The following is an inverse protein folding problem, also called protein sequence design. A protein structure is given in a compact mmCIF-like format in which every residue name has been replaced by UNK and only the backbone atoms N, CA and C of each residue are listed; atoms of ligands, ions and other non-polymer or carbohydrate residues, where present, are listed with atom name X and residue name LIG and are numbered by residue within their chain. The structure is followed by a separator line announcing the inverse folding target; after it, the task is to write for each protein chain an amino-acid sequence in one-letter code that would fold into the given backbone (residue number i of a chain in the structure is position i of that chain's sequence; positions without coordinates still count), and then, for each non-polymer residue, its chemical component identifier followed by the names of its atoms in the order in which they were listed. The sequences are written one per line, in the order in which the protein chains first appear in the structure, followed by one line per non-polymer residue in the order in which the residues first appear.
data_IF_669424427492
#
_entry.id   IF_669424427492
#
_cell.length_a   1.000
_cell.length_b   1.000
_cell.length_c   1.000
_cell.angle_alpha   90.00
_cell.angle_beta   90.00
_cell.angle_gamma   90.00
#
_symmetry.space_group_name_H-M   'P 1'
#
loop_
_entity.id
_entity.type
_entity.pdbx_description
1 polymer ?
#
# COMPACT_ATOMS: atom_id res chain seq x y z
N UNK A 1 -8.29 -14.40 6.51
CA UNK A 1 -8.09 -14.20 5.27
C UNK A 1 -7.35 -15.95 4.87
N UNK A 2 -8.26 -16.11 3.96
CA UNK A 2 -7.67 -17.15 3.44
C UNK A 2 -7.31 -17.62 1.63
N UNK A 3 -5.93 -18.29 1.84
CA UNK A 3 -5.41 -18.72 0.03
C UNK A 3 -5.26 -20.08 -0.07
N UNK A 4 -6.10 -19.43 -1.63
CA UNK A 4 -6.64 -21.15 -2.44
C UNK A 4 -5.83 -21.05 -3.30
N UNK A 5 -4.88 -22.49 -3.51
CA UNK A 5 -4.26 -22.42 -4.85
C UNK A 5 -5.34 -23.05 -5.84
N UNK A 6 -5.77 -22.70 -7.18
CA UNK A 6 -6.72 -23.19 -7.62
C UNK A 6 -5.85 -24.27 -8.90
N UNK A 7 -4.39 -23.44 -9.48
CA UNK A 7 -3.86 -24.81 -10.42
C UNK A 7 -2.59 -24.06 -10.43
N UNK A 8 -1.32 -25.48 -10.87
CA UNK A 8 -0.04 -24.96 -10.96
C UNK A 8 -0.29 -25.70 -12.57
N UNK A 9 0.76 -25.17 -13.16
CA UNK A 9 1.42 -25.47 -14.75
C UNK A 9 2.48 -26.75 -14.30
N UNK A 10 2.26 -27.75 -14.91
CA UNK A 10 3.41 -28.51 -14.79
C UNK A 10 4.68 -28.96 -15.72
N UNK A 11 4.51 -27.56 -16.16
CA UNK A 11 6.23 -27.39 -16.74
C UNK A 11 6.54 -26.01 -15.80
N UNK A 12 6.11 -25.25 -15.47
CA UNK A 12 6.85 -24.21 -15.04
C UNK A 12 6.58 -24.00 -13.60
N UNK A 13 6.50 -22.82 -12.72
CA UNK A 13 6.28 -22.65 -11.53
C UNK A 13 5.43 -21.59 -11.74
N UNK A 14 4.25 -21.32 -12.63
CA UNK A 14 3.53 -20.09 -12.79
C UNK A 14 2.06 -21.16 -11.57
N UNK A 15 1.29 -20.09 -10.93
CA UNK A 15 0.11 -20.75 -10.57
C UNK A 15 -0.78 -19.83 -10.33
N UNK A 16 -1.91 -19.94 -10.68
CA UNK A 16 -3.24 -19.60 -10.34
C UNK A 16 -3.67 -19.50 -8.61
N UNK A 17 -4.27 -18.79 -8.00
CA UNK A 17 -4.85 -18.80 -6.37
C UNK A 17 -5.81 -17.79 -6.29
N UNK A 18 -6.80 -18.21 -5.48
CA UNK A 18 -7.50 -17.42 -4.83
C UNK A 18 -7.12 -16.56 -3.52
N UNK A 19 -7.36 -15.44 -2.68
CA UNK A 19 -7.15 -14.90 -1.80
C UNK A 19 -8.10 -14.02 -1.39
N UNK A 20 -9.02 -14.28 -0.70
CA UNK A 20 -9.97 -13.89 0.55
C UNK A 20 -9.70 -13.05 2.02
N UNK A 21 -10.09 -11.92 1.92
CA UNK A 21 -9.81 -10.72 2.78
C UNK A 21 -11.66 -10.04 3.51
N UNK A 22 -11.26 -9.55 4.38
CA UNK A 22 -12.25 -9.09 4.58
C UNK A 22 -12.86 -8.16 3.47
N UNK A 23 -12.33 -7.31 3.04
CA UNK A 23 -12.61 -6.64 1.68
C UNK A 23 -13.00 -7.21 0.35
N UNK A 24 -12.88 -8.48 0.52
CA UNK A 24 -12.67 -9.01 -0.92
C UNK A 24 -12.23 -9.83 -1.30
N UNK A 25 -12.22 -10.56 -2.44
CA UNK A 25 -11.78 -11.71 -3.29
C UNK A 25 -10.14 -11.42 -4.07
N UNK A 26 -9.33 -11.71 -4.05
CA UNK A 26 -7.98 -11.40 -5.15
C UNK A 26 -7.63 -12.30 -6.01
N UNK A 27 -7.57 -12.69 -7.27
CA UNK A 27 -7.14 -13.43 -8.25
C UNK A 27 -5.86 -13.32 -8.27
N UNK A 28 -4.67 -14.38 -8.65
CA UNK A 28 -3.78 -14.61 -8.59
C UNK A 28 -2.78 -15.00 -10.04
N UNK A 29 -2.35 -14.62 -10.96
CA UNK A 29 -1.22 -13.18 -10.85
C UNK A 29 -1.84 -11.81 -10.76
N UNK A 30 -1.73 -10.94 -9.93
CA UNK A 30 -2.22 -9.64 -9.99
C UNK A 30 -1.23 -8.33 -10.08
N UNK A 31 -1.90 -7.72 -10.76
CA UNK A 31 -0.98 -6.22 -10.98
C UNK A 31 -1.87 -4.82 -10.01
N UNK A 32 -0.75 -4.45 -8.93
CA UNK A 32 -1.35 -3.50 -8.13
C UNK A 32 -1.43 -2.33 -8.46
N UNK A 33 -2.35 -1.24 -9.07
CA UNK A 33 -2.23 -0.06 -8.96
C UNK A 33 -1.76 0.71 -7.44
N UNK A 34 -0.43 1.47 -8.11
CA UNK A 34 -0.38 1.92 -6.80
C UNK A 34 -0.53 3.45 -6.02
N UNK A 35 -1.04 3.39 -5.07
CA UNK A 35 -1.56 4.53 -4.59
C UNK A 35 -1.09 5.33 -3.74
N UNK A 36 -0.50 6.55 -4.09
CA UNK A 36 0.40 8.08 -3.19
C UNK A 36 0.07 9.12 -2.48
N UNK A 37 -0.09 8.59 -1.97
CA UNK A 37 -0.90 9.87 -1.00
C UNK A 37 -2.67 9.64 -1.29
N UNK A 38 -3.21 8.48 -0.84
CA UNK A 38 -4.33 7.96 -0.97
C UNK A 38 -5.35 8.33 -2.08
N UNK A 39 -4.34 8.43 -3.18
CA UNK A 39 -4.76 8.52 -4.66
C UNK A 39 -3.73 7.57 -5.89
N UNK A 40 -4.59 7.31 -6.54
CA UNK A 40 -3.86 6.70 -7.79
C UNK A 40 -3.39 7.29 -8.56
N UNK A 41 -2.35 8.38 -8.98
CA UNK A 41 -2.07 9.39 -10.07
C UNK A 41 -2.41 9.36 -11.20
N UNK A 42 -3.43 10.39 -11.56
CA UNK A 42 -3.28 10.46 -13.22
C UNK A 42 -4.98 9.66 -13.77
N UNK A 43 -5.55 9.08 -12.57
CA UNK A 43 -6.07 8.19 -12.42
C UNK A 43 -7.84 8.50 -11.61
N UNK A 44 -8.85 9.07 -12.45
CA UNK A 44 -10.34 9.41 -11.30
C UNK A 44 -11.10 8.04 -10.60
N UNK A 45 -11.15 8.45 -9.24
CA UNK A 45 -11.20 7.37 -8.47
C UNK A 45 -12.82 6.44 -9.26
N UNK A 46 -13.66 7.01 -9.96
CA UNK A 46 -14.48 6.28 -10.61
C UNK A 46 -13.70 5.26 -11.42
N UNK A 47 -12.86 5.80 -12.34
CA UNK A 47 -12.56 5.23 -13.35
C UNK A 47 -11.64 4.24 -13.09
N UNK A 48 -10.58 4.12 -11.92
CA UNK A 48 -10.06 2.82 -10.97
C UNK A 48 -10.82 1.94 -11.08
N UNK A 49 -12.40 2.24 -10.17
CA UNK A 49 -13.49 1.23 -9.70
C UNK A 49 -13.99 0.83 -11.05
N UNK A 50 -14.29 1.52 -11.54
CA UNK A 50 -15.24 1.10 -13.23
C UNK A 50 -14.76 0.34 -14.41
N UNK A 51 -13.51 1.03 -14.73
CA UNK A 51 -12.96 0.39 -15.90
C UNK A 51 -11.58 -0.21 -15.76
N UNK A 52 -10.86 0.26 -14.97
CA UNK A 52 -9.97 -0.62 -14.18
C UNK A 52 -9.71 -1.76 -13.46
N UNK A 53 -11.07 -1.36 -12.51
CA UNK A 53 -11.74 -2.94 -11.86
C UNK A 53 -10.50 -3.81 -11.29
N UNK A 54 -9.47 -3.01 -10.43
CA UNK A 54 -8.43 -3.90 -9.92
C UNK A 54 -9.45 -4.55 -8.49
N UNK A 55 -9.15 -5.92 -8.29
CA UNK A 55 -8.60 -6.68 -7.16
C UNK A 55 -8.60 -5.88 -5.80
N UNK A 56 -7.01 -5.10 -5.89
CA UNK A 56 -6.45 -4.82 -5.01
C UNK A 56 -5.68 -4.03 -5.43
N UNK A 57 -5.70 -2.37 -4.28
CA UNK A 57 -4.51 -1.30 -4.63
C UNK A 57 -3.75 -1.38 -3.69
N UNK A 58 -2.31 -1.01 -4.08
CA UNK A 58 -1.24 -0.96 -2.94
C UNK A 58 -1.17 0.26 -2.63
N UNK A 59 -1.52 0.77 -1.29
CA UNK A 59 -0.95 2.08 -0.12
C UNK A 59 0.39 2.41 -0.16
N UNK A 60 0.72 3.21 -0.26
CA UNK A 60 2.31 3.94 0.11
C UNK A 60 2.38 4.37 1.40
N UNK A 61 2.92 3.83 2.31
CA UNK A 61 2.32 3.98 4.05
C UNK A 61 3.76 5.54 4.54
N UNK A 62 4.75 5.22 3.74
CA UNK A 62 5.55 6.08 4.20
C UNK A 62 5.51 7.59 3.12
N UNK A 63 4.21 7.80 2.28
CA UNK A 63 3.75 8.86 2.50
C UNK A 63 2.32 9.56 3.18
N UNK A 64 1.89 8.29 3.01
CA UNK A 64 0.33 8.61 4.20
C UNK A 64 0.64 8.91 5.55
N UNK A 65 1.98 8.56 5.96
CA UNK A 65 2.75 8.82 7.49
C UNK A 65 3.18 10.21 7.41
N UNK A 66 3.79 10.79 6.56
CA UNK A 66 3.96 12.14 6.04
C UNK A 66 3.07 12.88 6.16
N UNK A 67 2.09 12.74 5.42
CA UNK A 67 0.86 13.70 4.58
C UNK A 67 -0.37 12.62 4.28
N UNK A 68 -1.60 12.49 4.80
CA UNK A 68 -2.32 13.53 5.72
C UNK A 68 -1.22 13.08 7.26
N UNK A 69 -0.81 12.59 7.59
CA UNK A 69 -0.57 11.73 8.97
C UNK A 69 -2.05 10.75 9.43
N UNK A 70 -1.31 9.99 10.17
CA UNK A 70 -2.19 8.46 10.57
C UNK A 70 -3.48 9.20 11.26
N UNK A 71 -3.27 10.09 11.95
CA UNK A 71 -3.98 11.29 13.24
C UNK A 71 -5.49 11.67 12.38
N UNK A 72 -5.29 11.88 10.92
CA UNK A 72 -6.10 12.23 9.92
C UNK A 72 -7.28 11.44 9.88
N UNK A 73 -6.22 10.44 8.82
CA UNK A 73 -6.84 9.00 8.22
C UNK A 73 -7.59 8.34 9.53
N UNK A 74 -7.23 8.29 11.00
CA UNK A 74 -8.36 8.16 11.98
C UNK A 74 -9.56 9.06 12.03
N UNK A 75 -9.51 10.10 12.31
CA UNK A 75 -10.22 11.15 11.95
C UNK A 75 -11.64 10.66 11.12
N UNK A 76 -11.11 10.66 9.63
CA UNK A 76 -12.11 10.18 8.79
C UNK A 76 -12.56 8.72 8.29
N UNK A 77 -11.98 7.92 9.44
CA UNK A 77 -12.51 6.56 9.69
C UNK A 77 -11.72 5.60 9.45
N UNK A 78 -10.49 5.62 8.47
CA UNK A 78 -9.47 5.14 8.19
C UNK A 78 -8.96 5.23 6.56
N UNK A 79 -8.23 4.66 6.35
CA UNK A 79 -7.74 4.46 4.80
C UNK A 79 -9.12 5.21 3.67
N UNK A 80 -9.68 2.99 3.62
CA UNK A 80 -10.86 3.06 3.01
C UNK A 80 -11.91 4.36 2.75
N UNK A 81 -12.07 4.90 3.94
CA UNK A 81 -13.44 5.79 3.68
C UNK A 81 -12.39 7.65 3.33
N UNK A 82 -11.08 7.58 4.14
CA UNK A 82 -10.57 8.70 3.38
C UNK A 82 -10.48 8.77 1.59
N UNK A 83 -10.14 7.61 1.63
CA UNK A 83 -9.95 7.75 -0.05
C UNK A 83 -11.55 7.06 -1.11
N UNK A 84 -12.37 7.44 -0.05
CA UNK A 84 -13.65 6.49 -1.10
C UNK A 84 -13.26 5.47 -1.64
N UNK A 85 -12.78 4.25 -1.33
CA UNK A 85 -12.34 3.22 -1.45
C UNK A 85 -12.99 1.81 -0.79
N UNK A 86 -13.89 1.33 -1.22
CA UNK A 86 -14.14 0.14 -0.44
C UNK A 86 -14.01 -1.18 -0.57
N UNK A 87 -12.67 -1.32 -1.84
CA UNK A 87 -12.00 -2.86 -1.79
C UNK A 87 -10.67 -2.93 -1.51
N UNK A 88 -10.03 -4.23 -1.36
CA UNK A 88 -9.02 -5.00 -0.83
C UNK A 88 -7.65 -3.77 -0.83
N UNK A 89 -6.60 -3.18 -0.08
CA UNK A 89 -5.83 -2.67 -0.15
C UNK A 89 -4.40 -3.52 0.68
N UNK A 90 -3.22 -3.21 -0.09
CA UNK A 90 -2.36 -3.88 0.89
C UNK A 90 -1.41 -2.77 0.99
N UNK A 91 -1.30 -1.78 2.37
CA UNK A 91 -0.14 -1.35 3.01
C UNK A 91 1.43 -1.46 2.56
N UNK A 92 2.22 -0.82 1.84
CA UNK A 92 3.82 -1.36 2.49
C UNK A 92 4.25 -0.75 4.11
N UNK A 93 5.36 -1.46 4.19
CA UNK A 93 5.86 -0.64 5.70
C UNK A 93 6.50 0.52 5.20
N UNK A 94 6.40 1.25 4.14
CA UNK A 94 7.84 2.82 4.03
C UNK A 94 9.38 2.24 4.17
N UNK A 95 9.43 1.51 4.91
CA UNK A 95 10.84 0.93 4.49
C UNK A 95 11.67 1.77 3.76
N UNK A 96 11.49 0.65 2.39
CA UNK A 96 11.44 1.01 0.92
C UNK A 96 11.89 2.68 0.93
N UNK A 97 11.01 3.61 0.77
CA UNK A 97 11.06 4.78 0.61
C UNK A 97 12.12 5.65 1.68
N UNK A 98 11.76 4.93 2.84
CA UNK A 98 13.11 5.10 3.95
C UNK A 98 14.44 5.12 3.37
N UNK A 99 14.71 4.16 2.80
CA UNK A 99 15.70 3.48 2.29
C UNK A 99 16.68 3.97 1.17
N UNK A 100 15.26 3.96 0.25
CA UNK A 100 15.98 5.02 -1.17
C UNK A 100 16.06 6.96 -1.11
N UNK A 101 15.73 7.31 0.31
CA UNK A 101 16.26 8.56 0.51
C UNK A 101 17.81 8.62 1.35
N UNK A 102 18.68 8.49 0.67
CA UNK A 102 19.77 7.96 0.85
C UNK A 102 20.78 8.73 1.92
N UNK A 103 20.49 10.65 1.62
CA UNK A 103 21.02 10.99 2.08
C UNK A 103 20.60 11.96 3.78
N UNK A 104 19.18 11.46 4.01
CA UNK A 104 18.95 11.81 5.37
C UNK A 104 18.42 10.75 6.66
N UNK A 105 18.80 9.63 7.01
CA UNK A 105 18.50 8.40 7.59
C UNK A 105 19.96 7.85 8.02
N UNK A 106 19.25 7.47 9.61
CA UNK A 106 20.35 7.00 10.08
C UNK A 106 19.76 5.62 10.73
N UNK A 107 20.29 4.53 9.69
CA UNK A 107 19.75 2.86 10.00
C UNK A 107 20.64 2.25 11.48
N UNK A 108 19.78 1.69 12.52
CA UNK A 108 20.33 0.90 13.41
C UNK A 108 19.33 -0.53 13.43
N UNK A 109 20.01 -1.22 14.38
CA UNK A 109 19.12 -2.37 14.54
C UNK A 109 17.28 -2.39 15.02
N UNK A 110 17.10 -1.09 16.07
CA UNK A 110 15.98 -1.01 16.27
C UNK A 110 15.19 -0.23 15.88
N UNK A 111 15.64 0.35 14.19
CA UNK A 111 14.78 0.68 13.54
C UNK A 111 15.56 1.92 12.71
N UNK A 112 14.40 2.63 12.00
CA UNK A 112 15.53 3.38 10.84
C UNK A 112 15.33 5.23 11.32
N UNK A 113 15.84 6.31 11.78
CA UNK A 113 15.73 7.46 12.06
C UNK A 113 15.62 8.13 10.53
N UNK A 114 15.01 8.99 10.38
CA UNK A 114 15.06 10.03 9.14
C UNK A 114 14.19 11.27 8.56
N UNK A 115 14.74 11.61 8.18
CA UNK A 115 14.25 13.37 7.70
C UNK A 115 12.98 13.42 6.81
N UNK A 116 12.13 14.18 7.54
CA UNK A 116 11.15 14.31 6.53
C UNK A 116 11.27 15.31 5.49
N UNK A 117 10.45 14.83 3.91
CA UNK A 117 11.30 15.75 2.55
C UNK A 117 10.26 16.59 2.73
N UNK A 118 9.56 16.83 3.68
CA UNK A 118 8.07 17.90 3.63
C UNK A 118 8.32 19.17 4.27
N UNK A 119 9.10 18.83 5.59
CA UNK A 119 9.09 19.85 6.53
C UNK A 119 10.57 19.52 7.01
N UNK A 120 11.36 18.41 7.11
CA UNK A 120 12.65 18.72 7.80
C UNK A 120 12.85 17.84 9.50
N UNK A 121 11.10 17.69 9.25
CA UNK A 121 11.43 16.72 10.81
C UNK A 121 11.73 15.30 11.25
N UNK A 122 12.11 15.08 12.24
CA UNK A 122 13.01 13.58 12.68
C UNK A 122 11.98 13.19 12.68
N UNK A 123 11.78 11.69 12.22
CA UNK A 123 10.65 10.74 12.33
C UNK A 123 11.56 9.20 12.73
N UNK A 124 10.66 8.45 13.39
CA UNK A 124 11.33 7.31 13.29
C UNK A 124 10.72 5.95 13.05
N UNK A 125 11.03 4.65 12.52
CA UNK A 125 10.17 3.95 12.05
C UNK A 125 11.03 2.72 12.83
N UNK A 126 10.15 1.71 13.46
CA UNK A 126 10.39 0.33 14.10
C UNK A 126 9.58 -0.58 13.40
N UNK A 127 9.79 -1.69 13.46
CA UNK A 127 8.56 -2.80 13.52
C UNK A 127 7.45 -2.79 13.58
#
# INVERSE_FOLDING_TARGET
MKFTLQHSDTRTKARAAELITDHGKIETPIFMPVGTVASVKGVHQKELREEVNPDIILGNTYHLYLRPKTEILKKAGGLHKFMGWDRNILTDSGGYQVYSLSNNRKIKEEGVKFKSHIDGSYHVFTP
#
